data_IF_297173882369
#
_entry.id   IF_297173882369
#
_cell.length_a   1.000
_cell.length_b   1.000
_cell.length_c   1.000
_cell.angle_alpha   90.00
_cell.angle_beta   90.00
_cell.angle_gamma   90.00
#
_symmetry.space_group_name_H-M   'P 1'
#
loop_
_entity.id
_entity.type
_entity.pdbx_description
1 polymer ?
#
# COMPACT_ATOMS: atom_id res chain seq x y z
N UNK A 1 11.93 -5.88 -14.58
CA UNK A 1 12.63 -5.29 -16.01
C UNK A 1 12.65 -4.33 -15.84
N UNK A 2 12.87 -3.38 -15.49
CA UNK A 2 13.53 -1.89 -15.36
C UNK A 2 14.61 -1.61 -15.04
N UNK A 3 14.93 -2.40 -13.32
CA UNK A 3 15.88 -2.79 -12.95
C UNK A 3 16.62 -3.75 -13.39
N UNK A 4 16.83 -4.73 -14.29
CA UNK A 4 17.44 -5.29 -14.51
C UNK A 4 18.00 -5.03 -15.77
N UNK A 5 17.40 -4.35 -16.58
CA UNK A 5 17.83 -3.35 -17.84
C UNK A 5 19.09 -1.85 -17.54
N UNK A 6 18.61 -1.45 -16.36
CA UNK A 6 19.96 -0.93 -15.36
C UNK A 6 20.85 -1.24 -14.98
N UNK A 7 21.07 -2.51 -14.91
CA UNK A 7 22.00 -3.65 -14.24
C UNK A 7 21.79 -2.92 -12.48
N UNK A 8 20.76 -2.29 -12.18
CA UNK A 8 20.77 -2.37 -10.89
C UNK A 8 19.97 -3.71 -9.85
N UNK A 9 21.23 -3.81 -8.82
CA UNK A 9 21.40 -5.01 -7.98
C UNK A 9 19.59 -5.00 -7.32
N UNK A 10 18.90 -5.95 -7.48
CA UNK A 10 17.52 -5.93 -6.59
C UNK A 10 17.10 -7.34 -6.38
N UNK A 11 16.17 -7.40 -5.45
CA UNK A 11 15.39 -8.12 -4.90
C UNK A 11 13.96 -8.36 -5.46
N UNK A 12 13.22 -9.41 -5.76
CA UNK A 12 11.87 -9.75 -5.86
C UNK A 12 11.28 -10.35 -4.99
N UNK A 13 9.90 -10.07 -5.32
CA UNK A 13 8.86 -11.24 -4.84
C UNK A 13 8.71 -10.64 -3.30
N UNK A 14 9.49 -9.53 -2.71
CA UNK A 14 9.28 -9.02 -1.27
C UNK A 14 7.28 -8.66 -1.38
N UNK A 15 6.94 -9.21 0.07
CA UNK A 15 5.85 -9.37 -0.05
C UNK A 15 4.60 -9.83 -1.40
N UNK A 16 5.18 -10.82 -2.05
CA UNK A 16 4.49 -11.34 -2.98
C UNK A 16 5.05 -10.70 -4.05
N UNK A 17 4.94 -9.55 -4.33
CA UNK A 17 5.04 -8.70 -5.50
C UNK A 17 6.00 -7.65 -5.63
N UNK A 18 6.25 -7.23 -4.37
CA UNK A 18 6.83 -6.12 -4.44
C UNK A 18 8.70 -6.29 -4.80
N UNK A 19 9.27 -5.36 -4.87
CA UNK A 19 10.56 -4.95 -5.35
C UNK A 19 11.62 -3.97 -4.52
N UNK A 20 12.52 -4.33 -4.27
CA UNK A 20 13.76 -3.49 -3.96
C UNK A 20 15.21 -3.45 -4.97
N UNK A 21 15.29 -2.30 -5.09
CA UNK A 21 16.92 -2.09 -5.99
C UNK A 21 17.93 -1.12 -5.29
N UNK A 22 19.03 -1.59 -5.24
CA UNK A 22 20.03 -1.05 -4.49
C UNK A 22 21.05 0.31 -5.65
N UNK A 23 21.31 1.12 -5.42
CA UNK A 23 22.05 1.62 -5.86
C UNK A 23 23.31 2.28 -5.14
N UNK A 24 24.42 2.25 -5.05
CA UNK A 24 25.32 2.74 -4.12
C UNK A 24 25.65 3.68 -4.79
N UNK A 25 26.13 4.86 -3.56
CA UNK A 25 27.10 5.96 -3.87
C UNK A 25 28.67 6.01 -4.09
N UNK A 26 28.88 6.67 -3.84
CA UNK A 26 30.85 6.60 -3.37
C UNK A 26 30.96 6.34 -2.38
N UNK A 27 30.09 6.76 -1.10
CA UNK A 27 30.28 6.69 -0.20
C UNK A 27 29.11 6.23 0.84
N UNK A 28 28.97 5.32 1.77
CA UNK A 28 27.52 5.03 2.31
C UNK A 28 27.24 5.29 3.72
N UNK A 29 27.38 6.85 3.74
CA UNK A 29 26.91 7.50 5.00
C UNK A 29 25.49 7.71 5.29
N UNK A 30 24.70 7.85 4.44
CA UNK A 30 23.49 7.38 4.46
C UNK A 30 22.70 6.21 3.32
N UNK A 31 21.56 5.92 3.30
CA UNK A 31 20.95 5.29 2.75
C UNK A 31 19.29 5.84 2.31
N UNK A 32 18.73 6.56 1.80
CA UNK A 32 17.29 6.93 1.00
C UNK A 32 16.60 6.05 0.39
N UNK A 33 15.62 6.04 0.94
CA UNK A 33 14.81 5.14 0.15
C UNK A 33 13.72 5.68 -0.57
N UNK A 34 13.50 5.45 -1.67
CA UNK A 34 12.69 6.39 -2.59
C UNK A 34 11.13 4.61 -2.65
N UNK A 35 10.19 5.38 -2.67
CA UNK A 35 8.84 4.47 -2.73
C UNK A 35 7.99 4.56 -3.84
N UNK A 36 7.61 3.51 -4.55
CA UNK A 36 6.65 4.03 -5.43
C UNK A 36 5.57 2.60 -5.08
N UNK A 37 3.66 3.18 -5.13
CA UNK A 37 3.31 2.09 -5.02
C UNK A 37 2.68 1.07 -6.06
N UNK A 38 2.18 -0.09 -6.00
CA UNK A 38 2.21 -1.11 -7.22
C UNK A 38 0.92 -1.36 -7.83
N UNK A 39 -0.23 -0.88 -6.57
CA UNK A 39 -1.47 -1.94 -6.43
C UNK A 39 -2.57 -0.21 -6.78
N UNK A 40 -3.91 -0.70 -7.36
CA UNK A 40 -4.71 -0.24 -7.91
C UNK A 40 -5.86 -0.29 -6.71
N UNK A 41 -6.72 1.02 -6.84
CA UNK A 41 -8.32 0.82 -6.36
C UNK A 41 -9.16 0.15 -7.40
N UNK A 42 -10.24 -0.28 -6.83
CA UNK A 42 -11.84 -0.95 -7.08
C UNK A 42 -12.87 0.27 -7.73
N UNK A 43 -12.73 0.76 -9.22
CA UNK A 43 -13.87 1.86 -9.07
C UNK A 43 -14.09 1.26 -10.59
N UNK A 44 -15.31 0.45 -10.65
CA UNK A 44 -15.69 -0.03 -11.92
C UNK A 44 -16.38 1.09 -12.43
N UNK A 45 -16.72 2.67 -11.95
CA UNK A 45 -17.09 3.40 -12.99
C UNK A 45 -16.23 4.20 -13.80
N UNK A 46 -15.02 3.99 -13.43
CA UNK A 46 -13.89 4.93 -14.05
C UNK A 46 -13.76 4.50 -15.81
N UNK A 47 -13.24 5.63 -16.49
CA UNK A 47 -13.12 5.28 -17.87
C UNK A 47 -12.25 4.64 -18.33
N UNK A 48 -11.11 4.27 -17.50
CA UNK A 48 -9.70 3.55 -17.68
C UNK A 48 -10.06 1.97 -16.78
N UNK A 49 -11.32 2.02 -16.47
CA UNK A 49 -10.90 0.44 -15.14
C UNK A 49 -11.19 -0.72 -16.11
N UNK A 50 -10.26 -1.42 -16.01
CA UNK A 50 -10.48 -3.21 -16.50
C UNK A 50 -11.64 -3.55 -15.96
N UNK A 51 -12.45 -4.32 -17.45
CA UNK A 51 -13.80 -4.66 -17.36
C UNK A 51 -14.01 -5.75 -16.74
N UNK A 52 -12.96 -6.31 -16.28
CA UNK A 52 -12.92 -7.69 -15.50
C UNK A 52 -13.03 -7.80 -14.23
N UNK A 53 -12.37 -6.91 -13.74
CA UNK A 53 -11.53 -6.70 -12.11
C UNK A 53 -12.36 -5.14 -11.96
N UNK A 54 -12.53 -4.33 -12.54
CA UNK A 54 -12.63 -3.06 -11.91
C UNK A 54 -11.69 -1.99 -11.29
N UNK A 55 -10.52 -2.78 -11.60
CA UNK A 55 -9.34 -2.14 -11.08
C UNK A 55 -8.88 -0.95 -12.07
N UNK A 56 -9.00 0.28 -11.02
CA UNK A 56 -8.30 1.98 -12.15
C UNK A 56 -7.20 2.21 -11.18
N UNK A 57 -6.26 2.85 -11.97
CA UNK A 57 -5.34 4.17 -11.01
C UNK A 57 -6.34 5.33 -10.78
N UNK A 58 -7.00 4.94 -9.65
CA UNK A 58 -7.44 6.70 -9.55
C UNK A 58 -7.37 6.95 -7.74
N UNK A 59 -5.82 6.19 -7.62
CA UNK A 59 -5.32 6.82 -6.20
C UNK A 59 -4.07 7.70 -6.85
N UNK A 60 -3.21 7.47 -8.07
CA UNK A 60 -2.08 7.67 -8.76
C UNK A 60 -0.88 7.12 -8.35
N UNK A 61 -1.13 5.91 -7.81
CA UNK A 61 0.22 4.77 -7.90
C UNK A 61 0.59 4.90 -9.11
N UNK A 62 -0.01 4.65 -10.55
CA UNK A 62 0.91 4.57 -12.01
C UNK A 62 1.70 5.83 -11.70
N UNK A 63 1.37 7.26 -11.26
CA UNK A 63 2.35 8.13 -11.32
C UNK A 63 3.64 8.38 -10.06
N UNK A 64 3.33 7.38 -9.37
CA UNK A 64 4.99 6.57 -8.48
C UNK A 64 5.89 6.25 -8.95
N UNK A 65 5.17 4.65 -9.28
CA UNK A 65 5.63 3.83 -10.30
C UNK A 65 6.62 4.80 -11.54
N UNK A 66 6.03 5.81 -12.22
CA UNK A 66 6.24 6.56 -13.59
C UNK A 66 7.64 7.14 -12.75
N UNK A 67 7.37 7.86 -11.48
CA UNK A 67 8.50 8.78 -11.04
C UNK A 67 9.62 7.99 -10.31
N UNK A 68 9.39 6.60 -9.87
CA UNK A 68 10.23 5.38 -9.49
C UNK A 68 11.37 5.27 -10.63
N UNK A 69 10.54 4.92 -11.59
CA UNK A 69 11.34 4.17 -13.17
C UNK A 69 12.11 5.54 -13.27
N UNK A 70 11.88 6.31 -13.48
CA UNK A 70 12.33 7.83 -14.49
C UNK A 70 13.44 7.85 -13.12
N UNK A 71 13.31 8.74 -12.09
CA UNK A 71 14.21 8.35 -11.31
C UNK A 71 15.81 7.38 -11.40
N UNK A 72 15.32 5.94 -10.97
CA UNK A 72 16.22 4.84 -11.42
C UNK A 72 17.23 5.17 -13.07
N UNK A 73 16.30 5.62 -14.00
CA UNK A 73 17.06 6.20 -15.20
C UNK A 73 18.16 7.12 -15.04
N UNK A 74 17.17 8.30 -14.27
CA UNK A 74 18.21 9.35 -14.46
C UNK A 74 19.27 9.38 -13.08
N UNK A 75 19.50 8.50 -12.09
CA UNK A 75 20.29 8.25 -11.32
C UNK A 75 21.73 7.50 -11.72
N UNK A 76 21.08 6.51 -12.77
CA UNK A 76 22.06 5.70 -13.63
C UNK A 76 22.30 5.86 -14.98
N UNK A 77 21.33 6.43 -15.68
CA UNK A 77 22.29 6.85 -17.32
C UNK A 77 22.79 8.46 -16.98
N UNK A 78 22.48 9.15 -15.83
CA UNK A 78 23.49 10.51 -15.87
C UNK A 78 24.44 10.29 -14.65
N UNK A 79 25.10 9.13 -14.02
CA UNK A 79 26.07 8.75 -13.59
C UNK A 79 26.30 9.50 -12.35
N UNK A 80 24.73 9.77 -11.56
CA UNK A 80 24.77 10.51 -10.74
C UNK A 80 25.06 10.07 -9.02
N UNK A 81 25.06 8.49 -9.28
CA UNK A 81 26.03 7.96 -7.92
C UNK A 81 27.26 8.30 -7.55
N UNK A 82 27.83 8.23 -8.98
CA UNK A 82 29.43 8.67 -8.30
C UNK A 82 29.40 9.57 -7.68
N UNK A 83 28.65 10.61 -7.69
CA UNK A 83 29.12 11.73 -6.82
C UNK A 83 28.41 11.77 -5.17
N UNK A 84 27.10 11.29 -5.20
CA UNK A 84 26.81 10.79 -4.06
C UNK A 84 27.39 10.16 -2.75
N UNK A 85 27.56 10.71 -1.42
CA UNK A 85 28.07 10.05 -0.24
C UNK A 85 26.63 9.10 0.03
N UNK A 86 25.65 9.00 0.00
CA UNK A 86 25.04 7.84 0.31
C UNK A 86 24.33 6.82 -0.92
N UNK A 87 23.47 6.43 -0.72
CA UNK A 87 22.66 5.14 -1.21
C UNK A 87 21.54 5.19 -1.55
N UNK A 88 20.99 4.91 -2.76
CA UNK A 88 19.64 4.97 -2.83
C UNK A 88 18.29 3.92 -2.78
N UNK A 89 17.75 3.07 -2.12
CA UNK A 89 17.39 2.55 -1.98
C UNK A 89 16.13 2.80 -3.06
N UNK A 90 15.50 1.76 -4.32
CA UNK A 90 14.28 1.95 -5.13
C UNK A 90 13.53 0.78 -4.71
N UNK A 91 12.47 0.97 -4.13
CA UNK A 91 11.08 0.17 -3.71
C UNK A 91 10.10 0.52 -4.71
N UNK A 92 9.26 -0.57 -5.16
CA UNK A 92 8.07 -0.87 -5.35
C UNK A 92 6.87 -1.40 -4.44
N UNK A 93 6.24 -0.98 -3.81
CA UNK A 93 5.87 -1.63 -2.33
C UNK A 93 4.07 -1.71 -3.34
N UNK A 94 3.56 -3.49 -2.55
CA UNK A 94 2.66 -3.47 -3.25
C UNK A 94 1.48 -3.17 -1.82
N UNK A 95 -0.09 -3.17 -2.22
CA UNK A 95 -0.93 -3.46 -1.17
C UNK A 95 -1.03 -2.67 -0.35
N UNK A 96 -1.54 -1.17 -0.44
CA UNK A 96 -1.72 0.20 0.10
C UNK A 96 -2.88 0.15 0.30
N UNK A 97 -3.73 -0.05 -0.72
CA UNK A 97 -5.12 0.51 -0.68
C UNK A 97 -5.93 -0.55 0.39
N UNK A 98 -5.40 -1.93 0.88
CA UNK A 98 -6.54 -2.43 1.76
C UNK A 98 -7.57 -3.21 0.62
N UNK A 99 -7.37 -3.39 -0.68
CA UNK A 99 -8.47 -4.21 -1.55
C UNK A 99 -8.70 -5.46 -1.01
N UNK A 100 -9.33 -6.42 -2.01
CA UNK A 100 -9.66 -7.56 -1.85
C UNK A 100 -9.35 -8.04 -0.12
N UNK A 101 -9.65 -7.67 0.90
CA UNK A 101 -9.17 -8.17 2.26
C UNK A 101 -9.39 -9.30 2.71
N UNK A 102 -10.15 -10.53 2.30
CA UNK A 102 -10.26 -11.71 2.22
C UNK A 102 -9.69 -12.52 1.51
N UNK A 103 -9.02 -12.38 0.27
CA UNK A 103 -7.53 -12.37 -0.32
C UNK A 103 -6.62 -12.65 0.23
N UNK A 104 -6.45 -11.19 0.91
CA UNK A 104 -5.34 -11.28 1.87
C UNK A 104 -5.17 -11.98 3.06
N UNK A 105 -6.23 -12.13 3.59
CA UNK A 105 -6.70 -13.17 4.93
C UNK A 105 -6.09 -13.96 4.82
N UNK A 106 -6.79 -14.45 4.01
CA UNK A 106 -6.52 -16.47 2.90
C UNK A 106 -4.40 -16.43 2.97
N UNK A 107 -4.20 -14.98 2.20
CA UNK A 107 -2.31 -15.31 2.31
C UNK A 107 -2.00 -15.66 4.10
N UNK A 108 -2.23 -14.53 4.72
CA UNK A 108 -2.19 -14.84 6.26
C UNK A 108 -2.72 -15.91 6.71
N UNK A 109 -3.21 -16.75 6.29
CA UNK A 109 -3.83 -17.82 7.13
C UNK A 109 -2.74 -18.65 6.46
N UNK A 110 -2.31 -18.95 5.09
CA UNK A 110 -1.38 -19.86 4.84
C UNK A 110 -0.08 -19.70 5.12
N UNK A 111 0.50 -18.31 6.01
CA UNK A 111 1.28 -17.94 6.38
C UNK A 111 2.48 -17.25 5.53
N UNK A 112 1.64 -16.88 4.43
CA UNK A 112 2.86 -16.16 3.66
C UNK A 112 2.99 -14.54 3.84
N UNK A 113 1.95 -13.66 4.55
CA UNK A 113 2.15 -12.38 4.95
C UNK A 113 1.58 -13.08 6.00
N UNK A 114 2.04 -11.58 7.54
CA UNK A 114 2.01 -11.41 8.20
C UNK A 114 0.88 -10.09 8.65
N UNK A 115 1.13 -9.49 8.02
CA UNK A 115 0.64 -8.25 8.17
C UNK A 115 -0.45 -7.84 6.22
N UNK A 116 -1.50 -7.28 6.05
CA UNK A 116 -2.00 -7.15 5.41
C UNK A 116 -1.44 -6.01 4.05
N UNK A 117 -1.06 -4.84 4.55
CA UNK A 117 -0.49 -3.79 4.09
C UNK A 117 1.08 -4.10 3.70
N UNK A 118 1.09 -3.51 2.18
CA UNK A 118 2.51 -3.95 1.96
C UNK A 118 3.84 -2.95 2.84
N UNK A 119 3.80 -2.10 3.34
CA UNK A 119 4.90 -1.05 3.93
C UNK A 119 4.59 -1.84 5.23
N UNK A 120 3.61 -2.25 5.88
CA UNK A 120 4.39 -3.00 7.15
C UNK A 120 4.97 -4.42 6.89
N UNK A 121 4.42 -5.35 6.00
CA UNK A 121 5.22 -6.90 5.99
C UNK A 121 6.41 -6.27 5.35
N UNK A 122 6.99 -5.09 4.47
CA UNK A 122 8.12 -5.22 3.93
C UNK A 122 9.16 -4.73 5.35
N UNK A 123 8.64 -4.12 6.50
CA UNK A 123 9.37 -3.84 7.50
C UNK A 123 10.12 -4.74 8.19
N UNK A 124 8.00 -5.89 8.59
CA UNK A 124 8.77 -7.61 9.24
C UNK A 124 9.49 -7.99 7.85
N UNK A 125 9.65 -8.09 7.16
CA UNK A 125 10.74 -8.51 6.21
C UNK A 125 12.42 -7.79 6.29
N UNK A 126 12.60 -6.93 7.07
CA UNK A 126 13.76 -6.31 6.71
C UNK A 126 13.95 -5.31 5.88
N UNK A 127 13.07 -5.22 5.11
CA UNK A 127 13.43 -4.70 3.71
C UNK A 127 13.97 -3.10 4.05
N UNK A 128 13.47 -2.58 5.09
CA UNK A 128 14.11 -1.47 5.41
C UNK A 128 14.90 -1.14 6.40
N UNK A 129 15.71 -2.33 6.96
CA UNK A 129 16.98 -2.44 7.69
C UNK A 129 18.29 -1.80 6.59
N UNK A 130 18.86 -1.18 7.58
CA UNK A 130 19.48 0.41 6.68
C UNK A 130 19.41 1.29 5.95
N UNK A 131 17.96 1.46 5.69
CA UNK A 131 17.49 2.75 5.14
C UNK A 131 16.84 3.74 6.63
N UNK A 132 17.79 4.90 6.35
CA UNK A 132 17.85 6.64 7.07
C UNK A 132 16.52 7.16 6.90
N UNK A 133 16.60 6.91 5.92
CA UNK A 133 15.14 8.41 5.90
C UNK A 133 14.26 7.86 4.77
N UNK A 134 13.15 7.87 4.43
CA UNK A 134 12.33 6.98 3.70
C UNK A 134 11.61 8.24 2.78
N UNK A 135 10.94 8.44 1.57
CA UNK A 135 10.28 9.71 0.72
C UNK A 135 9.49 8.64 -0.15
N UNK A 136 8.58 9.34 -0.82
CA UNK A 136 7.65 9.12 -1.82
C UNK A 136 7.26 10.26 -2.68
N UNK A 137 6.48 10.25 -3.40
CA UNK A 137 5.47 11.29 -4.66
C UNK A 137 4.10 11.04 -4.05
N UNK A 138 3.06 11.63 -3.96
CA UNK A 138 1.71 11.36 -4.12
C UNK A 138 1.19 12.65 -4.98
N UNK A 139 0.13 12.67 -5.88
CA UNK A 139 -0.44 13.56 -6.55
C UNK A 139 -1.82 13.94 -5.53
N UNK A 140 -2.14 14.99 -5.64
CA UNK A 140 -3.28 15.22 -4.65
C UNK A 140 -4.49 16.14 -5.83
N UNK A 141 -5.79 15.50 -4.97
CA UNK A 141 -6.99 15.94 -5.54
C UNK A 141 -7.39 17.55 -5.21
N UNK A 142 -6.34 18.14 -4.65
CA UNK A 142 -6.88 19.46 -4.54
C UNK A 142 -6.09 20.56 -5.39
N UNK A 143 -6.62 21.58 -5.42
CA UNK A 143 -6.31 22.86 -6.33
C UNK A 143 -5.31 23.53 -5.63
N UNK A 144 -4.02 23.26 -5.18
CA UNK A 144 -3.28 23.42 -4.16
C UNK A 144 -2.14 24.79 -5.11
N UNK A 145 -1.98 25.77 -4.61
CA UNK A 145 -0.85 27.05 -5.60
C UNK A 145 -0.12 26.65 -4.85
N UNK A 146 0.34 26.22 -6.58
CA UNK A 146 1.53 25.51 -6.93
C UNK A 146 1.95 24.41 -7.56
N UNK A 147 3.07 23.99 -8.43
CA UNK A 147 3.38 22.47 -8.86
C UNK A 147 3.66 21.56 -7.86
N UNK A 148 4.29 21.83 -6.84
CA UNK A 148 4.61 20.82 -5.91
C UNK A 148 4.28 21.68 -4.04
N UNK A 149 3.94 20.52 -3.35
CA UNK A 149 4.14 20.80 -1.74
C UNK A 149 4.94 19.92 -0.91
N UNK A 150 5.29 20.68 0.01
CA UNK A 150 6.01 19.32 0.78
C UNK A 150 4.62 18.95 1.73
N UNK A 151 4.68 17.61 2.06
CA UNK A 151 3.44 17.44 2.72
C UNK A 151 3.38 17.37 3.96
N UNK A 152 2.81 17.99 4.76
CA UNK A 152 2.57 17.93 6.26
C UNK A 152 2.10 16.01 6.71
N UNK A 153 1.86 16.38 8.12
CA UNK A 153 1.09 15.34 8.49
C UNK A 153 0.32 14.58 8.28
N UNK A 154 -0.14 13.49 8.47
CA UNK A 154 -0.73 13.29 7.73
C UNK A 154 -1.71 11.74 8.67
N UNK A 155 -3.16 11.68 8.71
CA UNK A 155 -3.77 10.49 9.61
C UNK A 155 -3.21 9.05 9.23
N UNK A 156 -3.28 8.95 10.45
CA UNK A 156 -3.05 7.35 10.33
C UNK A 156 -4.33 6.70 10.36
N UNK A 157 -4.34 5.17 10.08
CA UNK A 157 -5.27 4.58 9.58
C UNK A 157 -5.54 3.35 10.77
N UNK A 158 -6.43 2.78 11.10
CA UNK A 158 -6.91 1.40 11.95
C UNK A 158 -7.97 0.38 11.07
N UNK A 159 -7.75 -0.46 10.04
CA UNK A 159 -8.88 -0.86 9.88
C UNK A 159 -9.24 -2.58 10.27
N UNK A 160 -10.30 -2.27 11.09
CA UNK A 160 -10.60 -3.79 11.52
C UNK A 160 -11.86 -4.58 10.85
N UNK A 161 -11.83 -5.84 10.45
CA UNK A 161 -13.12 -6.26 9.97
C UNK A 161 -13.55 -6.81 11.25
N UNK A 162 -15.03 -6.84 11.26
CA UNK A 162 -16.01 -7.40 12.52
C UNK A 162 -16.74 -8.16 11.86
N UNK A 163 -17.18 -9.21 11.89
CA UNK A 163 -18.35 -10.42 12.01
C UNK A 163 -19.46 -10.56 12.70
N UNK A 164 -20.15 -10.34 12.68
CA UNK A 164 -21.70 -10.94 13.20
C UNK A 164 -22.44 -12.22 12.54
N UNK A 165 -21.87 -13.03 13.49
CA UNK A 165 -23.14 -14.45 13.60
C UNK A 165 -24.20 -14.50 13.76
N UNK A 166 -25.47 -14.61 13.29
CA UNK A 166 -26.87 -14.72 13.53
C UNK A 166 -26.96 -15.79 13.54
N UNK A 167 -28.47 -16.72 14.32
CA UNK A 167 -28.67 -18.28 13.91
C UNK A 167 -30.40 -17.54 13.08
N UNK A 168 -31.04 -18.26 12.24
CA UNK A 168 -32.08 -18.09 11.53
C UNK A 168 -33.10 -19.25 12.89
N UNK A 169 -34.27 -18.23 12.87
CA UNK A 169 -35.29 -18.81 13.33
C UNK A 169 -36.78 -18.53 12.38
N UNK A 170 -37.72 -19.46 12.97
CA UNK A 170 -39.31 -19.13 12.18
C UNK A 170 -40.09 -18.12 12.77
N UNK A 171 -40.10 -17.17 12.38
CA UNK A 171 -40.58 -15.94 12.72
C UNK A 171 -41.90 -15.83 13.36
N UNK A 172 -42.68 -16.68 12.81
CA UNK A 172 -44.18 -17.15 13.58
C UNK A 172 -44.22 -17.91 14.74
N UNK A 173 -43.18 -18.84 14.43
CA UNK A 173 -43.93 -20.20 15.23
C UNK A 173 -41.97 -19.94 16.85
N UNK A 174 -41.30 -19.75 16.21
CA UNK A 174 -40.18 -19.89 17.58
C UNK A 174 -39.25 -18.21 16.86
N UNK A 175 -39.47 -17.70 17.59
CA UNK A 175 -38.72 -16.37 17.23
C UNK A 175 -37.49 -16.18 18.17
N UNK A 176 -37.82 -16.91 19.20
CA UNK A 176 -37.12 -16.36 20.53
C UNK A 176 -35.90 -17.28 20.27
N UNK A 177 -35.61 -18.51 19.39
CA UNK A 177 -34.85 -19.50 18.63
C UNK A 177 -33.61 -18.50 18.05
N UNK A 178 -34.18 -17.59 17.71
CA UNK A 178 -33.56 -16.80 16.86
C UNK A 178 -32.20 -15.75 17.80
N UNK A 179 -31.20 -15.57 16.44
CA UNK A 179 -30.16 -14.48 17.03
C UNK A 179 -30.00 -12.93 15.32
N UNK A 180 -30.55 -12.12 15.86
CA UNK A 180 -30.46 -10.89 14.81
C UNK A 180 -29.02 -10.73 14.71
N UNK A 181 -28.11 -11.07 13.99
CA UNK A 181 -26.87 -10.60 13.75
C UNK A 181 -27.12 -8.97 13.68
N UNK A 182 -28.19 -8.75 12.52
CA UNK A 182 -28.53 -7.23 12.33
C UNK A 182 -28.10 -6.15 13.34
N UNK A 183 -28.97 -6.85 14.34
CA UNK A 183 -29.62 -5.78 15.54
C UNK A 183 -27.88 -5.31 15.89
N UNK A 184 -27.60 -6.79 16.22
CA UNK A 184 -25.94 -6.91 17.30
C UNK A 184 -24.74 -5.56 15.68
N UNK A 185 -24.96 -5.96 14.67
CA UNK A 185 -24.31 -4.67 14.29
C UNK A 185 -24.65 -3.37 14.11
N UNK A 186 -25.70 -2.72 14.12
CA UNK A 186 -26.43 -1.67 14.24
C UNK A 186 -26.24 -1.05 15.71
N UNK A 187 -26.22 -1.63 16.81
CA UNK A 187 -25.91 -1.42 18.25
C UNK A 187 -24.50 -1.01 18.53
N UNK A 188 -23.42 -2.33 17.32
CA UNK A 188 -22.40 -1.03 17.88
C UNK A 188 -22.04 -0.28 16.86
N UNK A 189 -22.47 0.21 15.25
CA UNK A 189 -22.15 1.20 14.66
C UNK A 189 -22.32 2.50 15.09
N UNK A 190 -23.69 2.29 15.97
CA UNK A 190 -24.26 3.46 17.31
C UNK A 190 -23.47 3.83 18.25
N UNK A 191 -22.93 3.11 18.64
CA UNK A 191 -21.88 3.41 19.42
C UNK A 191 -20.28 3.76 19.30
N UNK A 192 -20.21 3.11 18.19
CA UNK A 192 -18.75 3.66 17.34
C UNK A 192 -19.23 5.28 17.13
N UNK A 193 -20.37 5.81 16.61
CA UNK A 193 -20.36 6.92 16.02
C UNK A 193 -20.64 8.14 17.54
N UNK A 194 -21.40 7.10 18.15
CA UNK A 194 -21.44 8.29 19.45
C UNK A 194 -19.93 8.38 20.34
N UNK A 195 -18.82 7.87 20.07
CA UNK A 195 -17.47 8.00 20.44
C UNK A 195 -16.56 8.39 19.33
N UNK A 196 -17.26 9.40 18.48
CA UNK A 196 -15.85 9.51 17.24
C UNK A 196 -15.73 10.97 17.61
N UNK A 197 -16.34 11.77 18.61
CA UNK A 197 -15.21 13.26 18.98
C UNK A 197 -14.54 13.42 20.42
#
# INVERSE_FOLDING_TARGET
>A
DHFSRLEIPHETGLTITGVKGMLRGRASHATVAYLGELDSVLVRGHPDADPQTGAAHACGHNAQIANLIALAYGLVEGDVMADLDGNVALMAVPAEEYVEVEYRLGLKREGRIEFLGGKPEMIRLGAFDGVDMAMMTHQTSRAEPGLFSVAGPSNGCLVKMVRYVGKAAHAGGSPHQGVNALKAALLALQAIDANRE
#
